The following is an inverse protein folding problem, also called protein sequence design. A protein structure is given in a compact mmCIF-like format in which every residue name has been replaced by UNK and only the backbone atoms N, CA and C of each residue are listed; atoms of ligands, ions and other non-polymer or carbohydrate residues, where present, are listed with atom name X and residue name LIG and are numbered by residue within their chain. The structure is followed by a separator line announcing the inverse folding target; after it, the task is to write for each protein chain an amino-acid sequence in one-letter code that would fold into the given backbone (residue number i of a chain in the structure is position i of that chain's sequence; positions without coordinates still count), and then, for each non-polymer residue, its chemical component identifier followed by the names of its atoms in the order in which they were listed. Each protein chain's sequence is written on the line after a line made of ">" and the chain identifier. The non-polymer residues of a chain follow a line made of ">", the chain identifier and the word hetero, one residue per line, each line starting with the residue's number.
data_IF_663544638187
#
_entry.id   IF_663544638187
#
_cell.length_a   1.000
_cell.length_b   1.000
_cell.length_c   1.000
_cell.angle_alpha   90.00
_cell.angle_beta   90.00
_cell.angle_gamma   90.00
#
_symmetry.space_group_name_H-M   'P 1'
#
loop_
_entity.id
_entity.type
_entity.pdbx_description
1 polymer ?
#
# COMPACT_ATOMS: atom_id res chain seq x y z
N UNK A 1 -12.50 8.54 -37.62
CA UNK A 1 -11.53 9.65 -37.03
C UNK A 1 -10.55 9.23 -36.25
N UNK A 2 -9.11 9.84 -36.67
CA UNK A 2 -7.93 9.26 -35.51
C UNK A 2 -8.04 10.22 -34.35
N UNK A 3 -8.02 9.68 -33.17
CA UNK A 3 -8.14 10.40 -32.28
C UNK A 3 -6.18 10.64 -32.02
N UNK A 4 -5.77 11.80 -32.00
CA UNK A 4 -4.45 12.21 -31.70
C UNK A 4 -3.85 12.09 -30.66
N UNK A 5 -2.93 11.27 -30.43
CA UNK A 5 -2.30 11.55 -29.51
C UNK A 5 -1.69 12.43 -28.79
N UNK A 6 -1.13 13.57 -28.15
CA UNK A 6 -0.51 14.26 -27.58
C UNK A 6 -1.16 14.96 -26.42
N UNK A 7 -0.79 14.44 -25.31
CA UNK A 7 -0.78 15.73 -23.73
C UNK A 7 -0.42 14.80 -22.70
N UNK A 8 1.03 14.02 -23.40
CA UNK A 8 2.07 14.06 -22.07
C UNK A 8 2.34 15.33 -21.78
N UNK A 9 1.66 15.82 -20.58
CA UNK A 9 2.24 16.05 -19.37
C UNK A 9 2.33 15.86 -18.09
N UNK A 10 3.65 15.51 -18.38
CA UNK A 10 5.09 15.47 -16.91
C UNK A 10 4.07 15.80 -15.63
N UNK A 11 4.00 15.16 -14.32
CA UNK A 11 3.68 15.70 -13.43
C UNK A 11 4.90 16.50 -13.03
N UNK A 12 5.09 17.60 -12.66
CA UNK A 12 5.93 18.24 -11.79
C UNK A 12 5.97 18.40 -10.60
N UNK A 13 6.98 18.05 -9.50
CA UNK A 13 6.76 18.48 -8.39
C UNK A 13 7.36 19.58 -8.09
N UNK A 14 7.67 20.26 -7.87
CA UNK A 14 8.72 21.50 -7.92
C UNK A 14 9.00 21.63 -6.20
N UNK A 15 10.25 21.62 -6.19
CA UNK A 15 10.91 21.83 -4.81
C UNK A 15 11.69 23.04 -5.43
N UNK A 16 12.16 23.10 -4.12
CA UNK A 16 13.30 24.80 -3.78
C UNK A 16 14.60 24.42 -4.63
N UNK A 17 14.89 23.29 -4.86
CA UNK A 17 15.85 23.05 -5.85
C UNK A 17 15.81 22.42 -6.94
N UNK A 18 14.52 22.87 -7.63
CA UNK A 18 14.01 22.43 -9.09
C UNK A 18 13.50 21.59 -9.12
N UNK A 19 13.05 20.80 -10.91
CA UNK A 19 12.66 19.60 -10.95
C UNK A 19 12.99 18.56 -10.77
N UNK A 20 12.07 17.88 -9.64
CA UNK A 20 12.35 16.72 -9.25
C UNK A 20 11.84 15.78 -10.00
N UNK A 21 12.61 14.75 -10.89
CA UNK A 21 12.09 13.49 -11.26
C UNK A 21 12.06 12.42 -10.70
N UNK A 22 10.84 11.67 -9.97
CA UNK A 22 10.64 11.01 -9.38
C UNK A 22 10.96 9.70 -9.43
N UNK A 23 10.54 9.20 -10.66
CA UNK A 23 10.67 7.83 -11.47
C UNK A 23 10.50 7.82 -12.97
N UNK A 24 11.36 8.62 -13.28
CA UNK A 24 12.20 8.68 -14.77
C UNK A 24 13.30 8.02 -15.13
N UNK A 25 13.28 6.64 -14.29
CA UNK A 25 14.85 6.01 -15.03
C UNK A 25 13.72 4.66 -14.83
N UNK A 26 13.85 3.67 -16.05
CA UNK A 26 13.57 3.08 -15.90
C UNK A 26 13.92 1.77 -14.81
N UNK A 27 12.69 1.20 -14.13
CA UNK A 27 12.70 0.32 -13.04
C UNK A 27 12.47 1.13 -11.52
N UNK A 28 11.94 2.22 -11.44
CA UNK A 28 11.34 3.74 -10.58
C UNK A 28 10.54 2.52 -9.67
N UNK A 29 10.64 2.41 -8.02
CA UNK A 29 9.78 2.32 -7.34
C UNK A 29 8.97 3.02 -6.45
N UNK A 30 7.90 2.92 -6.69
CA UNK A 30 6.90 3.50 -5.17
C UNK A 30 7.26 2.78 -4.21
N UNK A 31 7.22 3.15 -2.86
CA UNK A 31 7.00 2.18 -2.01
C UNK A 31 5.50 3.21 -1.33
N UNK A 32 4.31 2.41 -0.90
CA UNK A 32 3.27 2.42 -1.02
C UNK A 32 3.08 2.27 0.99
N UNK A 33 3.14 3.63 1.28
CA UNK A 33 2.83 3.25 3.20
C UNK A 33 1.31 3.67 3.76
N UNK A 34 0.16 2.70 3.79
CA UNK A 34 -0.77 3.31 4.31
C UNK A 34 -0.02 3.84 5.86
N UNK A 35 -0.99 4.84 5.82
CA UNK A 35 -0.12 5.61 7.73
C UNK A 35 -1.65 6.50 8.24
N UNK A 36 -1.78 6.44 9.44
CA UNK A 36 -1.97 6.88 10.57
C UNK A 36 -1.46 6.44 11.77
N UNK A 37 -1.22 7.66 13.14
CA UNK A 37 -0.61 7.69 14.12
C UNK A 37 0.05 6.52 14.31
N UNK A 38 1.27 6.14 13.32
CA UNK A 38 2.15 5.55 13.48
C UNK A 38 3.61 6.30 13.52
N UNK A 39 3.59 7.66 13.85
CA UNK A 39 4.87 8.46 13.67
C UNK A 39 6.44 7.32 14.70
N UNK A 40 6.29 6.54 15.73
CA UNK A 40 7.17 6.34 15.95
C UNK A 40 8.18 4.54 15.04
N UNK A 41 7.28 4.05 14.39
CA UNK A 41 7.47 2.85 13.33
C UNK A 41 7.85 4.25 12.15
N UNK A 42 7.24 4.77 11.76
CA UNK A 42 7.54 5.73 10.49
C UNK A 42 9.59 6.59 10.99
N UNK A 43 9.57 6.68 11.82
CA UNK A 43 10.65 7.01 11.90
C UNK A 43 11.92 5.81 12.36
N UNK A 44 11.57 5.20 12.53
CA UNK A 44 12.41 3.27 12.50
C UNK A 44 12.22 3.05 11.38
N UNK A 45 11.36 3.07 10.65
CA UNK A 45 11.00 2.47 8.64
C UNK A 45 11.62 3.23 7.58
N UNK A 46 11.75 4.65 7.86
CA UNK A 46 11.92 5.25 6.88
C UNK A 46 13.58 5.16 6.59
N UNK A 47 14.71 5.57 7.14
CA UNK A 47 15.66 5.54 7.71
C UNK A 47 16.91 3.59 7.13
N UNK A 48 15.49 3.26 7.68
CA UNK A 48 16.20 1.49 7.62
C UNK A 48 15.63 0.82 5.52
N UNK A 49 14.37 1.34 5.46
CA UNK A 49 13.91 0.51 4.69
C UNK A 49 14.92 1.25 3.25
N UNK A 50 15.20 2.40 3.31
CA UNK A 50 16.22 3.76 2.53
C UNK A 50 17.46 3.32 2.34
N UNK A 51 17.81 2.47 3.14
CA UNK A 51 19.53 1.80 3.57
C UNK A 51 19.36 0.11 2.77
N UNK A 52 18.06 -0.48 3.12
CA UNK A 52 18.33 -1.75 2.58
C UNK A 52 17.69 -1.82 1.08
N UNK A 53 16.95 -0.85 0.16
CA UNK A 53 16.49 -0.54 -0.92
C UNK A 53 17.94 0.35 -1.77
N UNK A 54 18.95 1.26 -1.11
CA UNK A 54 20.01 1.40 -1.24
C UNK A 54 21.13 0.16 -1.65
N UNK A 55 20.99 -0.53 -0.50
CA UNK A 55 21.90 -1.38 -1.06
C UNK A 55 21.80 -2.40 -1.76
N UNK A 56 20.62 -2.47 -2.57
CA UNK A 56 20.37 -3.49 -3.62
C UNK A 56 20.22 -2.59 -4.49
N UNK A 57 20.65 -1.53 -5.09
CA UNK A 57 20.63 -0.43 -5.95
C UNK A 57 19.05 -0.19 -6.25
N UNK A 58 18.25 -0.33 -5.54
CA UNK A 58 16.88 0.51 -6.03
C UNK A 58 16.49 1.39 -6.09
N UNK A 59 16.23 2.22 -7.10
CA UNK A 59 15.62 3.75 -7.24
C UNK A 59 14.46 3.58 -6.56
N UNK A 60 14.52 4.38 -5.68
CA UNK A 60 12.91 4.14 -4.47
C UNK A 60 12.36 5.18 -4.30
N UNK A 61 11.11 5.71 -3.99
CA UNK A 61 10.30 6.95 -3.41
C UNK A 61 9.54 6.06 -2.93
N UNK A 62 9.14 6.56 -1.24
CA UNK A 62 8.78 6.30 -0.35
C UNK A 62 7.40 7.34 -0.32
N UNK A 63 6.06 6.66 -0.16
CA UNK A 63 4.97 7.67 -0.27
C UNK A 63 4.08 7.44 1.07
N UNK A 64 3.79 8.15 2.12
CA UNK A 64 3.18 7.64 3.13
C UNK A 64 2.02 8.16 2.89
N UNK A 65 0.58 7.70 2.49
CA UNK A 65 -0.91 7.71 2.55
C UNK A 65 -1.28 8.26 4.01
N UNK A 66 -0.92 9.44 4.16
CA UNK A 66 -1.70 9.66 5.95
C UNK A 66 -3.04 9.98 5.61
N UNK A 67 -3.64 9.29 6.48
CA UNK A 67 -5.54 9.29 6.66
C UNK A 67 -5.86 10.62 7.60
N UNK A 68 -6.06 11.64 6.88
CA UNK A 68 -6.85 12.70 7.55
C UNK A 68 -7.83 12.62 8.45
N UNK A 69 -9.08 11.93 7.88
CA UNK A 69 -10.26 11.87 8.04
C UNK A 69 -10.84 11.28 9.25
N UNK A 70 -11.95 11.32 9.94
CA UNK A 70 -12.35 11.30 11.07
C UNK A 70 -13.10 9.41 11.19
N UNK A 71 -13.04 9.03 9.59
CA UNK A 71 -12.88 7.72 9.63
C UNK A 71 -12.43 6.67 10.02
N UNK A 72 -12.86 5.09 10.14
CA UNK A 72 -12.20 4.03 10.40
C UNK A 72 -10.56 4.10 9.17
N UNK A 73 -9.33 3.48 9.73
CA UNK A 73 -8.59 3.27 8.74
C UNK A 73 -9.01 2.53 7.56
N UNK A 74 -8.44 2.71 6.51
CA UNK A 74 -8.91 2.19 5.21
C UNK A 74 -7.75 2.15 4.38
N UNK A 75 -6.83 0.70 4.95
CA UNK A 75 -5.54 0.44 4.09
C UNK A 75 -5.90 0.56 2.76
N UNK A 76 -6.63 -0.24 2.24
CA UNK A 76 -6.92 -0.36 0.73
C UNK A 76 -7.25 0.68 -0.12
N UNK A 77 -7.95 1.57 0.30
CA UNK A 77 -8.55 3.16 -0.43
C UNK A 77 -6.83 3.64 -0.12
N UNK A 78 -6.26 4.06 1.10
CA UNK A 78 -5.07 4.55 0.81
C UNK A 78 -4.14 3.75 -0.43
N UNK A 79 -4.12 2.23 -0.75
CA UNK A 79 -3.31 1.89 -0.79
C UNK A 79 -3.39 2.66 -2.72
N UNK A 80 -4.88 2.81 -3.16
CA UNK A 80 -5.31 2.88 -4.25
C UNK A 80 -4.96 4.36 -4.57
N UNK A 81 -5.08 5.03 -3.42
CA UNK A 81 -5.12 6.52 -3.42
C UNK A 81 -3.51 6.82 -3.90
N UNK A 82 -2.42 6.15 -3.70
CA UNK A 82 -0.94 6.00 -3.48
C UNK A 82 -0.69 5.51 -4.90
N UNK A 83 -1.36 4.66 -5.48
CA UNK A 83 -1.41 3.86 -6.93
C UNK A 83 -1.78 5.58 -7.64
N UNK A 84 -2.44 5.98 -7.60
CA UNK A 84 -3.16 7.44 -8.13
C UNK A 84 -2.05 8.74 -8.28
N UNK A 85 -1.39 8.78 -6.99
CA UNK A 85 -0.09 9.78 -6.92
C UNK A 85 0.82 9.34 -7.80
N UNK A 86 0.98 8.15 -7.74
CA UNK A 86 2.56 7.78 -8.26
C UNK A 86 2.28 7.24 -10.31
N UNK A 87 0.87 7.27 -10.34
CA UNK A 87 0.91 6.80 -12.20
C UNK A 87 1.34 8.26 -12.82
N UNK A 88 0.57 9.40 -12.12
CA UNK A 88 1.36 10.82 -12.16
C UNK A 88 2.61 10.53 -12.33
N UNK A 89 3.10 10.10 -11.68
CA UNK A 89 4.90 10.58 -10.92
C UNK A 89 5.39 9.07 -12.34
N UNK A 90 5.12 8.48 -13.01
CA UNK A 90 5.23 7.91 -13.98
C UNK A 90 6.25 6.57 -13.60
N UNK A 91 6.02 5.90 -12.65
CA UNK A 91 6.62 4.33 -11.78
C UNK A 91 6.21 3.81 -12.45
N UNK A 92 6.94 2.85 -12.19
CA UNK A 92 6.75 0.97 -13.29
C UNK A 92 6.05 0.04 -12.21
N UNK A 93 6.32 0.06 -11.63
CA UNK A 93 5.96 -0.97 -10.27
C UNK A 93 5.88 -0.25 -8.46
N UNK A 94 5.04 -1.24 -8.02
CA UNK A 94 4.51 -0.22 -6.88
C UNK A 94 4.43 -1.56 -5.22
N UNK A 95 5.02 -0.95 -4.55
CA UNK A 95 5.05 -2.30 -3.26
C UNK A 95 4.59 -1.45 -1.74
N UNK A 96 3.36 -2.28 -2.03
CA UNK A 96 2.58 -1.67 -1.21
C UNK A 96 2.95 -2.38 0.48
N UNK A 97 2.92 -1.66 1.93
CA UNK A 97 4.33 -1.52 2.60
C UNK A 97 3.54 -1.26 3.82
N UNK A 98 3.26 -2.16 4.84
CA UNK A 98 2.95 -1.89 6.05
C UNK A 98 4.45 -1.31 6.89
N UNK A 99 4.02 -0.42 7.61
CA UNK A 99 5.03 0.90 8.21
C UNK A 99 5.76 0.08 9.58
N UNK A 100 4.82 -1.02 10.04
CA UNK A 100 4.77 -2.17 11.23
C UNK A 100 6.16 -3.06 10.55
N UNK A 101 6.50 -3.07 9.40
CA UNK A 101 6.87 -5.16 8.69
C UNK A 101 8.44 -4.42 8.22
N UNK A 102 9.25 -4.98 8.81
CA UNK A 102 11.00 -4.57 7.94
C UNK A 102 11.47 -5.75 7.55
N UNK A 103 11.85 -5.64 6.39
CA UNK A 103 12.51 -6.84 5.98
C UNK A 103 14.03 -7.00 6.73
N UNK A 104 14.73 -8.27 7.75
CA UNK A 104 15.72 -8.42 7.92
C UNK A 104 16.62 -9.24 7.11
N UNK A 105 16.19 -9.79 6.53
CA UNK A 105 16.75 -10.78 4.89
C UNK A 105 17.41 -10.20 3.88
N UNK A 106 18.72 -9.85 3.41
CA UNK A 106 18.76 -8.74 2.36
C UNK A 106 18.74 -9.85 1.03
N UNK A 107 18.48 -10.84 1.47
CA UNK A 107 18.30 -12.24 0.38
C UNK A 107 16.95 -11.34 -0.63
N UNK A 108 15.61 -10.74 0.23
CA UNK A 108 14.69 -10.42 -0.35
C UNK A 108 14.88 -9.34 -0.97
N UNK A 109 14.60 -9.50 -2.35
CA UNK A 109 14.91 -8.21 -3.85
C UNK A 109 13.42 -7.61 -4.00
N UNK A 110 13.43 -6.23 -3.74
CA UNK A 110 12.76 -5.44 -4.24
C UNK A 110 12.26 -5.04 -5.76
N UNK A 111 13.72 -5.64 -6.53
CA UNK A 111 13.43 -5.54 -7.81
C UNK A 111 12.44 -5.74 -8.74
N UNK A 112 12.22 -4.82 -9.87
CA UNK A 112 11.03 -5.07 -10.74
C UNK A 112 10.22 -6.46 -10.00
N UNK A 113 8.86 -6.36 -10.55
CA UNK A 113 8.47 -8.27 -10.32
C UNK A 113 8.05 -8.73 -11.27
N UNK A 114 8.19 -7.97 -12.58
CA UNK A 114 7.56 -8.77 -14.15
C UNK A 114 6.33 -8.33 -14.30
N UNK A 115 5.60 -8.14 -15.70
CA UNK A 115 4.40 -7.86 -15.56
C UNK A 115 3.68 -9.43 -15.71
N UNK A 116 2.45 -9.47 -15.02
CA UNK A 116 1.37 -10.17 -15.24
C UNK A 116 1.46 -10.84 -13.35
N UNK A 117 2.96 -10.40 -12.99
CA UNK A 117 3.54 -11.14 -11.77
C UNK A 117 3.06 -10.15 -10.81
N UNK A 118 2.43 -10.61 -9.56
CA UNK A 118 2.27 -10.54 -8.15
C UNK A 118 3.33 -10.96 -6.96
N UNK A 119 3.91 -10.46 -6.55
CA UNK A 119 5.28 -10.81 -5.89
C UNK A 119 5.10 -10.79 -4.24
N UNK A 120 4.59 -11.56 -3.65
CA UNK A 120 4.28 -11.53 -1.86
C UNK A 120 5.94 -11.36 -1.49
N UNK A 121 5.96 -10.51 -0.65
CA UNK A 121 7.53 -10.31 0.12
C UNK A 121 6.89 -10.74 1.44
N UNK A 122 6.39 -10.73 2.14
CA UNK A 122 6.02 -11.22 3.32
C UNK A 122 5.28 -12.18 3.46
N UNK A 123 5.76 -13.36 3.12
CA UNK A 123 5.01 -15.01 2.46
C UNK A 123 4.51 -15.59 4.30
N UNK A 124 3.31 -16.46 3.88
CA UNK A 124 3.04 -16.95 5.38
C UNK A 124 4.49 -18.05 6.01
N UNK A 125 5.45 -18.34 5.18
CA UNK A 125 6.21 -19.03 5.72
C UNK A 125 7.40 -18.42 6.50
N UNK A 126 7.24 -16.75 6.19
CA UNK A 126 8.07 -16.07 6.79
C UNK A 126 7.78 -15.08 7.35
N UNK A 127 6.54 -14.67 7.76
CA UNK A 127 5.42 -13.45 8.10
C UNK A 127 5.29 -14.15 10.12
N UNK A 128 6.14 -12.97 11.06
CA UNK A 128 5.93 -13.62 12.06
C UNK A 128 4.65 -13.70 12.98
N UNK A 129 3.52 -12.93 12.92
CA UNK A 129 2.43 -13.85 13.02
C UNK A 129 1.27 -14.00 12.36
N UNK A 130 1.14 -14.20 10.83
CA UNK A 130 0.23 -14.88 9.84
C UNK A 130 0.57 -16.22 9.48
N UNK A 131 0.31 -17.15 8.82
CA UNK A 131 0.56 -18.32 7.94
C UNK A 131 -0.05 -18.84 7.38
N UNK A 132 -1.67 -18.81 7.15
CA UNK A 132 -2.75 -19.03 6.11
C UNK A 132 -1.94 -18.98 5.08
N UNK A 133 -2.49 -19.77 4.27
CA UNK A 133 -1.91 -20.02 2.94
C UNK A 133 -2.51 -18.75 2.08
N UNK A 134 -3.53 -18.19 2.07
CA UNK A 134 -4.08 -17.24 1.02
C UNK A 134 -3.27 -16.20 1.95
N UNK A 135 -2.92 -15.78 2.81
CA UNK A 135 -2.57 -14.05 3.10
C UNK A 135 -1.57 -13.63 2.31
N UNK A 136 -1.84 -12.58 1.69
CA UNK A 136 -0.73 -11.31 1.02
C UNK A 136 -0.85 -10.20 1.85
N UNK A 137 -0.81 -10.12 2.93
CA UNK A 137 -1.12 -8.36 3.62
C UNK A 137 0.56 -8.60 3.59
N UNK A 138 0.62 -7.25 4.36
CA UNK A 138 2.41 -6.92 4.99
C UNK A 138 2.88 -6.32 3.94
N UNK A 139 3.42 -6.98 3.25
CA UNK A 139 4.46 -6.37 1.84
C UNK A 139 3.86 -7.04 0.41
N UNK A 140 3.43 -6.29 -0.44
CA UNK A 140 3.37 -7.09 -1.52
C UNK A 140 3.88 -6.20 -2.94
N UNK A 141 3.86 -6.34 -3.64
CA UNK A 141 4.28 -5.75 -4.96
C UNK A 141 3.75 -6.34 -6.63
N UNK A 142 3.80 -5.68 -7.28
CA UNK A 142 3.11 -5.41 -8.52
C UNK A 142 3.23 -4.17 -9.53
N UNK A 143 3.39 -4.85 -10.99
CA UNK A 143 3.40 -3.42 -11.87
C UNK A 143 2.41 -2.53 -11.70
N UNK A 144 2.95 -1.16 -12.10
CA UNK A 144 1.66 -0.68 -12.04
C UNK A 144 0.53 -0.48 -12.90
N UNK A 145 0.71 -1.02 -14.29
CA UNK A 145 -0.19 -1.60 -14.93
C UNK A 145 -0.70 -2.66 -14.54
N UNK A 146 -0.66 -3.75 -13.97
CA UNK A 146 -0.93 -4.87 -13.30
C UNK A 146 -2.05 -4.36 -12.35
N UNK A 147 -1.86 -3.69 -11.48
CA UNK A 147 -2.75 -3.37 -10.77
C UNK A 147 -3.91 -2.49 -11.01
N UNK A 148 -3.61 -1.42 -12.44
CA UNK A 148 -5.10 -1.25 -12.73
C UNK A 148 -5.80 -2.27 -13.46
N UNK A 149 -5.04 -3.30 -14.27
CA UNK A 149 -5.80 -3.98 -14.36
C UNK A 149 -6.94 -4.60 -13.75
N UNK A 150 -6.48 -5.49 -12.47
CA UNK A 150 -7.58 -5.50 -11.19
C UNK A 150 -7.96 -4.70 -10.81
N UNK A 151 -8.71 -3.49 -11.35
CA UNK A 151 -9.12 -2.23 -10.32
C UNK A 151 -8.37 -1.92 -9.22
N UNK A 152 -7.46 -1.94 -8.83
CA UNK A 152 -6.67 -2.01 -7.29
C UNK A 152 -7.62 -2.45 -6.04
N UNK A 153 -7.25 -2.18 -5.17
CA UNK A 153 -8.40 -2.76 -3.57
C UNK A 153 -9.92 -2.47 -4.06
N UNK A 154 -10.03 -2.82 -3.22
CA UNK A 154 -11.79 -2.40 -2.49
C UNK A 154 -11.32 -1.19 -1.64
N UNK A 155 -12.60 -0.42 -1.94
CA UNK A 155 -12.93 0.79 -0.97
C UNK A 155 -13.33 0.31 0.19
N UNK A 156 -14.14 -0.70 0.38
CA UNK A 156 -15.47 -1.14 1.16
C UNK A 156 -14.74 -1.39 2.84
N UNK A 157 -13.23 -1.42 3.00
CA UNK A 157 -12.22 -2.02 4.04
C UNK A 157 -12.12 -1.07 5.30
N UNK A 158 -13.29 -0.65 5.41
CA UNK A 158 -12.92 0.20 6.56
C UNK A 158 -12.88 -0.78 8.54
N UNK A 159 -11.90 -0.21 9.11
CA UNK A 159 -10.78 -0.72 10.21
C UNK A 159 -10.22 -2.16 9.82
N UNK A 160 -9.78 -2.75 10.36
CA UNK A 160 -9.02 -4.17 10.28
C UNK A 160 -9.73 -5.36 9.32
N UNK A 161 -8.47 -5.68 8.64
CA UNK A 161 -8.83 -7.03 7.75
C UNK A 161 -10.20 -6.99 7.08
N UNK A 162 -9.57 -8.21 6.11
CA UNK A 162 -10.38 -8.86 4.67
C UNK A 162 -9.58 -7.92 3.21
N UNK A 163 -9.47 -7.03 3.46
CA UNK A 163 -9.26 -6.28 2.33
C UNK A 163 -8.01 -7.00 2.01
N UNK A 164 -6.84 -7.27 1.97
CA UNK A 164 -5.94 -8.53 1.36
C UNK A 164 -6.78 -9.72 1.27
N UNK A 165 -7.61 -10.63 1.49
CA UNK A 165 -8.46 -11.55 1.81
C UNK A 165 -9.17 -11.33 0.38
N UNK A 166 -9.53 -9.96 0.33
CA UNK A 166 -10.15 -9.80 -1.37
C UNK A 166 -9.56 -9.18 -2.18
N UNK A 167 -8.61 -8.79 -2.36
CA UNK A 167 -7.36 -8.31 -3.05
C UNK A 167 -6.82 -9.59 -3.59
N UNK A 168 -6.24 -10.48 -2.99
CA UNK A 168 -6.12 -12.41 -3.58
C UNK A 168 -7.25 -12.57 -4.35
N UNK A 169 -8.79 -12.54 -4.42
CA UNK A 169 -9.55 -12.80 -5.35
C UNK A 169 -9.00 -11.92 -6.33
N UNK A 170 -9.15 -10.74 -6.57
CA UNK A 170 -8.44 -9.73 -7.84
C UNK A 170 -7.67 -10.56 -8.33
N UNK A 171 -6.66 -11.09 -7.73
CA UNK A 171 -5.31 -11.34 -8.70
C UNK A 171 -5.74 -12.46 -9.58
N UNK A 172 -6.67 -13.87 -8.04
CA UNK A 172 -7.33 -14.41 -9.47
C UNK A 172 -7.83 -14.46 -10.11
N UNK A 173 -8.97 -13.20 -10.39
CA UNK A 173 -10.10 -13.20 -11.28
C UNK A 173 -9.12 -12.01 -12.58
N UNK A 174 -7.77 -11.71 -12.26
CA UNK A 174 -7.57 -10.94 -13.30
C UNK A 174 -6.50 -12.25 -14.15
N UNK A 175 -6.00 -13.30 -13.59
CA UNK A 175 -5.63 -14.48 -14.09
C UNK A 175 -4.00 -14.04 -13.99
N UNK A 176 -3.33 -12.90 -12.52
CA UNK A 176 -2.00 -12.59 -12.31
C UNK A 176 -1.53 -13.60 -11.50
N UNK A 177 -0.16 -13.84 -12.00
CA UNK A 177 0.35 -14.82 -11.36
C UNK A 177 1.04 -14.88 -10.09
N UNK A 178 0.39 -14.79 -8.86
CA UNK A 178 0.98 -14.47 -7.18
C UNK A 178 2.60 -15.48 -7.35
N UNK A 179 3.46 -14.73 -6.76
CA UNK A 179 4.68 -15.48 -6.58
C UNK A 179 4.75 -14.92 -4.83
N UNK A 180 6.22 -16.21 -4.41
CA UNK A 180 6.44 -15.64 -3.21
C UNK A 180 7.77 -15.50 -3.01
N UNK A 181 8.52 -15.00 -2.00
CA UNK A 181 9.48 -15.29 -1.93
C UNK A 181 10.11 -16.64 -1.41
N UNK A 182 10.69 -16.87 -1.39
CA UNK A 182 11.39 -18.86 -1.55
C UNK A 182 12.80 -19.14 -1.12
N UNK A 183 12.78 -20.02 -0.62
CA UNK A 183 14.30 -20.40 -0.64
C UNK A 183 15.25 -19.86 0.37
N UNK A 184 14.89 -18.54 1.13
CA UNK A 184 15.82 -18.03 2.55
C UNK A 184 16.54 -18.82 3.36
N UNK A 185 17.35 -18.48 3.73
CA UNK A 185 18.23 -18.81 4.95
C UNK A 185 17.33 -18.78 6.59
N UNK A 186 16.47 -17.34 6.01
CA UNK A 186 16.16 -17.32 7.77
C UNK A 186 14.23 -18.28 7.77
N UNK A 187 14.06 -17.68 8.63
CA UNK A 187 12.53 -18.19 9.42
C UNK A 187 11.47 -17.13 9.79
N UNK A 188 10.49 -17.39 10.33
CA UNK A 188 9.43 -16.36 10.82
C UNK A 188 10.28 -15.90 11.81
N UNK A 189 11.09 -16.06 12.93
CA UNK A 189 11.31 -15.50 14.16
C UNK A 189 12.53 -14.39 13.23
N UNK A 190 12.94 -14.25 12.36
CA UNK A 190 14.39 -13.56 11.59
C UNK A 190 14.25 -13.52 10.35
N UNK A 191 13.24 -13.32 9.62
CA UNK A 191 13.06 -12.85 8.26
C UNK A 191 12.52 -11.31 8.36
N UNK A 192 11.46 -10.79 9.53
CA UNK A 192 10.89 -9.66 9.51
C UNK A 192 10.75 -9.10 10.93
N UNK A 193 11.57 -7.95 10.71
CA UNK A 193 11.07 -7.33 12.31
C UNK A 193 9.71 -6.59 12.04
N UNK A 194 8.61 -7.25 13.16
CA UNK A 194 7.11 -6.75 13.44
C UNK A 194 7.47 -5.35 14.48
N UNK A 195 7.26 -4.44 14.12
CA UNK A 195 7.41 -3.93 15.21
C UNK A 195 6.05 -3.07 15.82
N UNK A 196 4.93 -4.00 16.04
CA UNK A 196 3.57 -4.26 16.54
C UNK A 196 4.00 -4.36 18.33
N UNK A 197 3.51 -3.34 18.77
CA UNK A 197 3.55 -3.64 20.40
C UNK A 197 2.14 -3.68 20.81
N UNK A 198 1.98 -4.43 21.86
CA UNK A 198 0.63 -4.54 22.31
C UNK A 198 -0.09 -3.53 23.00
N UNK A 199 0.31 -2.36 22.99
CA UNK A 199 -0.56 -1.18 22.83
C UNK A 199 -1.18 -0.44 21.72
N UNK A 200 -0.20 -0.98 19.98
CA UNK A 200 -1.15 -1.12 19.04
C UNK A 200 -2.62 -2.08 18.62
N UNK A 201 -3.45 -1.75 19.71
CA UNK A 201 -4.52 -2.23 19.33
C UNK A 201 -5.31 -2.15 18.05
N UNK A 202 -5.33 -3.32 17.01
CA UNK A 202 -6.41 -3.35 15.75
C UNK A 202 -7.39 -3.11 16.12
N UNK A 203 -8.09 -2.28 15.49
CA UNK A 203 -9.34 -1.82 14.80
C UNK A 203 -10.52 -3.46 14.87
N UNK A 204 -10.93 -3.95 15.42
CA UNK A 204 -11.70 -5.21 15.18
C UNK A 204 -13.29 -4.66 15.45
N UNK A 205 -13.31 -3.72 15.35
CA UNK A 205 -15.15 -3.05 16.32
C UNK A 205 -15.97 -4.11 15.45
N UNK A 206 -16.64 -4.46 16.09
CA UNK A 206 -18.02 -5.21 15.87
C UNK A 206 -19.20 -4.24 15.04
N UNK A 207 -19.38 -4.62 13.64
CA UNK A 207 -20.51 -4.59 12.74
C UNK A 207 -21.55 -5.09 12.97
N UNK A 208 -22.24 -4.96 12.58
CA UNK A 208 -23.66 -5.80 12.55
C UNK A 208 -23.45 -7.34 12.04
N UNK A 209 -24.24 -7.74 11.89
CA UNK A 209 -24.29 -9.28 11.53
C UNK A 209 -24.64 -8.57 9.83
N UNK A 210 -25.30 -7.87 9.37
CA UNK A 210 -25.13 -7.83 7.57
C UNK A 210 -24.09 -6.87 7.31
N UNK A 211 -23.40 -6.10 8.09
CA UNK A 211 -22.09 -5.65 7.53
C UNK A 211 -20.56 -6.67 7.82
N UNK A 212 -20.77 -7.87 8.89
CA UNK A 212 -20.28 -8.53 8.55
C UNK A 212 -20.11 -9.74 7.37
N UNK A 213 -21.66 -9.70 6.93
CA UNK A 213 -21.80 -10.44 5.39
C UNK A 213 -21.65 -9.97 4.49
N UNK A 214 -21.31 -8.50 4.74
CA UNK A 214 -20.96 -7.12 3.46
C UNK A 214 -19.75 -7.20 3.17
N UNK A 215 -18.98 -7.08 4.30
CA UNK A 215 -17.25 -7.23 4.49
C UNK A 215 -16.49 -8.57 3.66
N UNK A 216 -17.15 -9.68 4.22
CA UNK A 216 -16.76 -10.91 3.12
C UNK A 216 -17.89 -11.23 1.62
N UNK A 217 -18.65 -10.73 1.45
CA UNK A 217 -19.32 -10.33 -0.33
C UNK A 217 -17.47 -9.87 -1.34
N UNK A 218 -17.51 -11.02 -2.11
CA UNK A 218 -16.92 -10.15 -3.58
C UNK A 218 -17.30 -9.01 -3.39
N UNK A 219 -16.66 -7.81 -3.76
CA UNK A 219 -16.83 -6.72 -4.31
C UNK A 219 -16.30 -6.43 -5.79
N UNK A 220 -17.47 -6.40 -6.83
CA UNK A 220 -17.28 -6.05 -8.17
C UNK A 220 -17.63 -4.38 -8.53
N UNK A 221 -18.37 -3.50 -7.21
CA UNK A 221 -18.50 -2.41 -7.54
C UNK A 221 -17.39 -1.36 -6.91
N UNK A 222 -16.46 -1.19 -7.16
CA UNK A 222 -15.51 -0.30 -5.89
C UNK A 222 -13.96 -1.03 -6.77
N UNK A 223 -13.18 0.25 -6.35
CA UNK A 223 -11.74 -0.41 -6.73
C UNK A 223 -11.16 0.85 -6.79
N UNK A 224 -9.60 0.82 -7.41
CA UNK A 224 -8.61 2.05 -8.08
C UNK A 224 -9.69 3.22 -8.58
N UNK A 225 -10.59 2.73 -9.67
CA UNK A 225 -11.19 3.53 -10.78
C UNK A 225 -12.59 4.54 -10.09
N UNK A 226 -12.81 4.02 -8.88
CA UNK A 226 -14.10 4.31 -8.11
C UNK A 226 -13.96 5.26 -6.88
N UNK A 227 -12.22 5.14 -6.08
CA UNK A 227 -11.74 6.07 -5.21
C UNK A 227 -11.99 7.04 -4.64
N UNK A 228 -13.03 7.33 -3.89
CA UNK A 228 -13.34 9.47 -3.78
C UNK A 228 -12.69 9.73 -2.57
N UNK A 229 -12.17 10.61 -2.54
CA UNK A 229 -11.05 11.37 -1.87
C UNK A 229 -10.47 12.77 -2.21
N UNK A 230 -10.11 13.29 -0.98
CA UNK A 230 -9.36 14.81 -1.15
C UNK A 230 -8.27 14.60 -0.75
N UNK A 231 -6.97 15.84 -1.00
CA UNK A 231 -5.79 15.75 -0.86
C UNK A 231 -6.11 17.05 -0.15
N UNK A 232 -5.39 16.87 0.98
CA UNK A 232 -5.10 18.41 1.87
C UNK A 232 -3.82 18.98 1.80
N UNK A 233 -2.70 17.52 2.11
CA UNK A 233 -1.66 18.43 1.84
C UNK A 233 -0.77 17.52 1.38
N UNK A 234 0.19 18.02 1.15
CA UNK A 234 1.60 16.92 0.55
C UNK A 234 2.79 18.20 1.34
N UNK A 235 3.77 16.98 2.18
CA UNK A 235 4.78 17.44 2.98
C UNK A 235 5.69 16.79 2.26
N UNK A 236 6.83 16.98 2.89
CA UNK A 236 8.37 16.35 2.88
C UNK A 236 8.68 16.08 4.43
N UNK A 237 9.56 14.97 4.95
CA UNK A 237 10.35 14.79 5.85
C UNK A 237 10.87 13.80 6.12
N UNK A 238 11.94 14.80 6.58
CA UNK A 238 13.48 13.74 6.70
C UNK A 238 13.75 13.28 7.96
N UNK A 239 14.49 11.85 7.85
CA UNK A 239 14.68 11.39 8.80
C UNK A 239 16.33 11.19 8.73
N UNK A 240 17.14 11.61 9.37
CA UNK A 240 18.37 11.72 8.70
C UNK A 240 18.44 12.30 7.06
N UNK A 241 19.68 10.96 6.65
CA UNK A 241 19.12 11.20 5.06
C UNK A 241 18.52 10.60 4.61
N UNK A 242 17.56 9.77 5.13
CA UNK A 242 15.83 9.35 4.03
C UNK A 242 15.13 10.28 4.10
N UNK A 243 14.19 10.97 3.00
CA UNK A 243 13.11 11.62 2.88
C UNK A 243 11.94 10.86 2.17
N UNK A 244 10.89 10.97 3.18
CA UNK A 244 9.59 10.55 3.05
C UNK A 244 8.05 11.36 1.91
N UNK A 245 7.74 11.31 1.26
CA UNK A 245 6.62 12.25 1.03
C UNK A 245 5.60 11.59 1.82
N UNK A 246 5.00 12.58 2.52
CA UNK A 246 3.62 12.42 3.27
C UNK A 246 2.26 13.35 1.87
N UNK A 247 1.27 12.67 1.78
CA UNK A 247 0.52 13.00 1.45
C UNK A 247 -0.65 13.18 2.23
N UNK A 248 -1.37 13.88 2.77
CA UNK A 248 -2.83 13.91 3.55
C UNK A 248 -4.16 13.55 2.80
N UNK A 249 -4.82 12.22 3.69
CA UNK A 249 -5.73 12.31 2.52
C UNK A 249 -6.80 12.59 3.43
N UNK A 250 -7.98 13.12 2.97
CA UNK A 250 -9.29 12.70 3.86
C UNK A 250 -10.11 11.92 2.54
N UNK A 251 -10.54 10.47 2.96
CA UNK A 251 -11.57 9.50 2.10
C UNK A 251 -13.15 10.24 2.33
N UNK A 252 -13.76 10.01 1.46
CA UNK A 252 -14.84 9.61 1.34
C UNK A 252 -15.79 8.51 1.67
N UNK A 253 -16.87 8.75 2.58
CA UNK A 253 -17.46 7.53 3.02
C UNK A 253 -18.96 7.90 2.40
N UNK A 254 -19.58 6.48 1.79
CA UNK A 254 -20.59 6.90 1.51
C UNK A 254 -21.29 5.44 2.70
N UNK A 255 -22.18 6.86 3.42
CA UNK A 255 -22.74 6.21 4.50
C UNK A 255 -24.17 5.45 4.04
N UNK A 256 -24.28 5.26 3.13
CA UNK A 256 -25.33 4.24 2.50
C UNK A 256 -25.05 2.81 2.38
N UNK A 257 -23.75 2.67 1.37
CA UNK A 257 -23.48 1.56 1.42
C UNK A 257 -22.23 1.15 2.01
N UNK A 258 -21.17 2.04 2.78
CA UNK A 258 -20.45 1.20 4.22
C UNK A 258 -20.06 2.25 5.30
N UNK A 259 -22.10 1.94 5.83
CA UNK A 259 -22.02 2.93 7.37
C UNK A 259 -20.72 2.50 8.03
N UNK A 260 -20.29 1.72 8.44
CA UNK A 260 -19.16 1.25 9.25
C UNK A 260 -17.80 1.51 9.21
N UNK A 261 -18.30 2.48 8.02
CA UNK A 261 -16.84 3.68 8.36
C UNK A 261 -16.30 4.58 9.63
N UNK A 262 -17.87 5.09 10.01
CA UNK A 262 -17.30 5.09 11.51
C UNK A 262 -18.20 4.26 12.67
N UNK A 263 -17.28 4.43 13.48
CA UNK A 263 -18.13 3.50 15.30
C UNK A 263 -19.51 4.59 15.63
N UNK A 264 -20.50 3.32 15.56
CA UNK A 264 -21.36 4.45 16.41
C UNK A 264 -20.82 5.24 17.94
N UNK A 265 -21.40 6.64 18.09
CA UNK A 265 -21.19 7.10 19.36
C UNK A 265 -21.65 6.45 19.81
N UNK A 266 -20.53 6.31 21.01
CA UNK A 266 -20.50 5.99 22.42
C UNK A 266 -22.06 6.31 23.10
N UNK A 267 -23.17 5.34 23.46
CA UNK A 267 -24.28 6.26 24.12
C UNK A 267 -23.55 6.46 25.54
#
# INVERSE_FOLDING_TARGET
>A
MRWNEKFIRAPYVYSSLGLVYICQRSDGVEITVPFRDRNEELSEFAPYLDRFLHEQMVDHYILVMNQTDEYRFNRASLINVGWLESDRLGCDYMVMHDVDLLPLNPQISYGFPGEGTVRHISAPQYHPKYNYSKFIGGILMLTMSDYKVVNGMSNKYWGWGLEDDEFYLRIRDGDLNLTRVENLSTDRSNTFRHLHGVERKRDYAVVTKDQKAMKRKRDYVSGLNSVRYNITARRFHSYGDSTVHVIDVNLYCDMKWTPYCKLPKAR
#
